data_IF_915381054045
#
_entry.id   IF_915381054045
#
_cell.length_a   1.000
_cell.length_b   1.000
_cell.length_c   1.000
_cell.angle_alpha   90.00
_cell.angle_beta   90.00
_cell.angle_gamma   90.00
#
_symmetry.space_group_name_H-M   'P 1'
#
loop_
_entity.id
_entity.type
_entity.pdbx_description
1 polymer ?
#
# COMPACT_ATOMS: atom_id res chain seq x y z
N UNK A 1 -2.22 33.52 13.19
CA UNK A 1 -0.86 33.72 12.81
C UNK A 1 -0.53 31.61 12.57
N UNK A 2 -1.06 30.99 12.04
CA UNK A 2 -0.58 29.53 11.83
C UNK A 2 0.48 29.43 12.09
N UNK A 3 1.44 28.25 12.64
CA UNK A 3 2.76 27.68 12.62
C UNK A 3 2.34 27.00 11.47
N UNK A 4 3.16 27.44 10.30
CA UNK A 4 3.81 26.66 9.24
C UNK A 4 4.78 25.65 9.91
N UNK A 5 4.53 24.86 10.69
CA UNK A 5 5.54 23.60 10.96
C UNK A 5 6.26 22.93 9.47
N UNK A 6 7.33 23.40 8.73
CA UNK A 6 7.79 22.82 7.86
C UNK A 6 7.94 21.51 8.18
N UNK A 7 7.50 20.51 8.19
CA UNK A 7 7.68 19.25 8.74
C UNK A 7 8.52 18.47 7.39
N UNK A 8 9.70 18.24 7.34
CA UNK A 8 10.24 17.50 6.15
C UNK A 8 9.25 16.04 5.52
N UNK A 9 9.90 15.54 4.66
CA UNK A 9 9.20 14.73 3.91
C UNK A 9 9.17 13.32 4.68
N UNK A 10 10.38 13.13 5.30
CA UNK A 10 10.79 12.51 6.20
C UNK A 10 9.76 11.95 7.31
N UNK A 11 9.38 13.30 8.02
CA UNK A 11 8.83 13.21 9.12
C UNK A 11 7.43 13.09 9.14
N UNK A 12 6.95 13.56 8.09
CA UNK A 12 5.29 13.20 7.71
C UNK A 12 5.50 11.84 7.28
N UNK A 13 5.83 11.26 6.70
CA UNK A 13 6.38 9.64 6.54
C UNK A 13 6.02 8.71 7.63
N UNK A 14 7.22 9.44 8.67
CA UNK A 14 7.39 8.66 9.75
C UNK A 14 6.10 8.95 10.81
N UNK A 15 5.18 10.07 10.22
CA UNK A 15 4.25 10.05 11.28
C UNK A 15 2.96 9.55 10.43
N UNK A 16 3.00 9.07 9.40
CA UNK A 16 2.17 8.50 9.06
C UNK A 16 1.90 7.07 8.89
N UNK A 17 3.43 6.52 8.94
CA UNK A 17 3.55 5.22 9.63
C UNK A 17 3.52 4.99 11.01
N UNK A 18 3.42 6.29 11.98
CA UNK A 18 3.47 5.97 13.02
C UNK A 18 4.49 5.34 13.86
N UNK A 19 5.72 5.56 13.12
CA UNK A 19 6.92 5.10 13.48
C UNK A 19 7.96 6.97 14.01
N UNK A 20 7.32 7.57 14.45
CA UNK A 20 8.08 9.16 15.08
C UNK A 20 9.36 8.56 15.93
N UNK A 21 8.71 7.64 16.94
CA UNK A 21 10.03 7.73 17.60
C UNK A 21 11.56 6.80 17.15
N UNK A 22 11.16 5.87 16.01
CA UNK A 22 11.86 5.32 14.93
C UNK A 22 13.07 6.01 14.58
N UNK A 23 12.35 7.26 14.22
CA UNK A 23 12.89 8.39 13.39
C UNK A 23 14.01 9.16 13.97
N UNK A 24 13.76 9.09 15.42
CA UNK A 24 14.69 9.74 16.51
C UNK A 24 15.67 9.03 16.47
N UNK A 25 15.32 7.86 16.88
CA UNK A 25 16.78 6.65 16.97
C UNK A 25 17.44 6.22 16.35
N UNK A 26 16.74 5.74 15.26
CA UNK A 26 17.33 5.24 14.05
C UNK A 26 16.99 5.98 12.87
N UNK A 27 17.21 6.95 12.66
CA UNK A 27 17.67 7.75 11.21
C UNK A 27 17.34 7.30 10.08
N UNK A 28 18.36 6.33 10.09
CA UNK A 28 19.31 5.97 8.69
C UNK A 28 18.28 4.50 8.22
N UNK A 29 17.79 3.97 8.77
CA UNK A 29 17.02 2.47 8.65
C UNK A 29 15.61 2.81 8.57
N UNK A 30 15.55 4.40 8.90
CA UNK A 30 13.71 4.81 8.79
C UNK A 30 13.80 5.47 6.93
N UNK A 31 15.32 6.16 6.90
CA UNK A 31 15.36 6.60 5.73
C UNK A 31 15.33 5.49 4.30
N UNK A 32 16.06 4.58 4.87
CA UNK A 32 15.87 3.22 4.07
C UNK A 32 14.98 2.27 3.64
N UNK A 33 13.89 2.58 4.86
CA UNK A 33 12.74 1.97 4.27
C UNK A 33 12.01 2.58 3.59
N UNK A 34 11.91 4.06 3.64
CA UNK A 34 10.99 4.64 3.12
C UNK A 34 11.27 4.67 1.77
N UNK A 35 12.75 4.53 1.08
CA UNK A 35 13.73 3.97 -0.07
C UNK A 35 13.21 3.38 -0.88
N UNK A 36 13.19 2.29 0.37
CA UNK A 36 12.59 0.41 -0.32
C UNK A 36 10.99 0.73 -0.42
N UNK A 37 10.68 1.13 0.44
CA UNK A 37 8.63 1.53 0.05
C UNK A 37 8.86 2.19 -1.41
N UNK A 38 9.21 3.22 -1.43
CA UNK A 38 9.03 3.88 -2.85
C UNK A 38 9.29 3.35 -3.69
N UNK A 39 10.75 1.86 -4.20
CA UNK A 39 10.84 1.38 -4.92
C UNK A 39 9.51 0.34 -5.22
N UNK A 40 9.13 -0.38 -3.99
CA UNK A 40 8.50 -1.18 -4.13
C UNK A 40 6.51 -0.01 -4.51
N UNK A 41 6.58 0.39 -3.93
CA UNK A 41 5.48 1.53 -4.56
C UNK A 41 4.88 1.50 -6.22
N UNK A 42 5.80 1.18 -6.90
CA UNK A 42 5.56 1.09 -8.47
C UNK A 42 5.74 -0.48 -9.03
N UNK A 43 6.08 -1.18 -8.59
CA UNK A 43 6.40 -2.48 -8.53
C UNK A 43 5.11 -3.02 -8.31
N UNK A 44 4.10 -3.13 -7.61
CA UNK A 44 2.37 -3.38 -7.96
C UNK A 44 1.59 -2.78 -9.02
N UNK A 45 1.94 -3.39 -9.76
CA UNK A 45 0.39 -2.77 -11.13
C UNK A 45 -0.63 -2.46 -10.48
N UNK A 46 -1.30 -1.17 -10.07
CA UNK A 46 -2.67 -0.73 -9.70
C UNK A 46 -3.35 -1.42 -10.87
N UNK A 47 -4.31 -2.06 -10.71
CA UNK A 47 -5.02 -2.05 -12.05
C UNK A 47 -5.66 -1.20 -12.23
N UNK A 48 -5.22 -0.69 -13.29
CA UNK A 48 -5.70 0.53 -13.88
C UNK A 48 -6.79 1.12 -14.40
N UNK A 49 -8.16 0.54 -13.36
CA UNK A 49 -9.19 1.04 -14.20
C UNK A 49 -10.29 1.32 -13.26
N UNK A 50 -10.56 2.65 -12.80
CA UNK A 50 -11.57 3.12 -11.72
C UNK A 50 -12.77 2.72 -12.54
N UNK A 51 -13.16 2.48 -13.91
CA UNK A 51 -14.11 2.43 -14.78
C UNK A 51 -14.32 1.01 -15.36
N UNK A 52 -13.43 0.01 -14.92
CA UNK A 52 -13.42 -1.68 -15.37
C UNK A 52 -14.96 -1.99 -14.47
N UNK A 53 -15.32 -2.38 -15.77
CA UNK A 53 -17.19 -3.14 -14.88
C UNK A 53 -16.48 -4.10 -13.87
N UNK A 54 -17.12 -4.40 -12.78
CA UNK A 54 -17.32 -5.68 -11.94
C UNK A 54 -16.83 -6.61 -12.43
N UNK A 55 -15.83 -7.44 -12.23
CA UNK A 55 -15.48 -8.80 -13.35
C UNK A 55 -16.54 -9.62 -12.45
N UNK A 56 -17.39 -9.79 -13.67
CA UNK A 56 -18.83 -10.94 -13.15
C UNK A 56 -18.35 -12.13 -12.36
N UNK A 57 -19.48 -12.36 -11.40
CA UNK A 57 -19.18 -13.53 -10.58
C UNK A 57 -18.92 -14.82 -11.34
N UNK A 58 -17.57 -15.50 -10.59
CA UNK A 58 -17.06 -16.83 -10.98
C UNK A 58 -18.55 -17.77 -11.49
N UNK A 59 -19.16 -18.06 -12.29
CA UNK A 59 -19.85 -19.17 -12.41
C UNK A 59 -19.42 -20.83 -12.23
N UNK A 60 -18.85 -21.06 -11.40
CA UNK A 60 -18.16 -22.63 -11.00
C UNK A 60 -18.97 -23.68 -12.20
N UNK A 61 -18.69 -24.65 -12.88
CA UNK A 61 -19.15 -24.96 -13.69
C UNK A 61 -20.16 -25.63 -12.55
N UNK A 62 -21.38 -25.86 -12.71
CA UNK A 62 -22.21 -26.79 -11.70
C UNK A 62 -22.06 -28.40 -12.19
N UNK A 63 -21.70 -29.46 -11.09
CA UNK A 63 -21.49 -30.58 -11.40
C UNK A 63 -22.12 -31.22 -12.26
N UNK A 64 -22.16 -31.81 -13.31
CA UNK A 64 -22.97 -32.76 -14.50
C UNK A 64 -23.62 -33.49 -13.38
N UNK A 65 -25.06 -33.65 -13.88
CA UNK A 65 -25.64 -34.21 -13.18
C UNK A 65 -25.41 -35.73 -13.24
N UNK A 66 -24.90 -36.49 -12.35
CA UNK A 66 -24.33 -37.84 -13.16
C UNK A 66 -22.88 -37.97 -11.87
N UNK A 67 -22.41 -36.98 -11.61
CA UNK A 67 -21.30 -37.15 -10.62
C UNK A 67 -21.54 -37.87 -8.71
N UNK A 68 -21.30 -39.19 -8.96
CA UNK A 68 -21.79 -39.80 -7.90
C UNK A 68 -20.33 -39.67 -6.96
N UNK A 69 -20.52 -39.25 -5.91
CA UNK A 69 -19.32 -39.63 -4.60
C UNK A 69 -19.48 -41.00 -4.46
#
# INVERSE_FOLDING_TARGET
MGATISMTEEEILARAAGITTGLKTHPKEVAEAIAASRRMAGAFTRVANETAEPMPAYAAPLPARGSRA
#
